data_IF_564289240239
#
_entry.id   IF_564289240239
#
_cell.length_a   1.000
_cell.length_b   1.000
_cell.length_c   1.000
_cell.angle_alpha   90.00
_cell.angle_beta   90.00
_cell.angle_gamma   90.00
#
_symmetry.space_group_name_H-M   'P 1'
#
loop_
_entity.id
_entity.type
_entity.pdbx_description
1 polymer ?
#
# COMPACT_ATOMS: atom_id res chain seq x y z
N UNK A 1 -83.11 -22.71 -25.66
CA UNK A 1 -82.23 -22.93 -26.90
C UNK A 1 -80.70 -21.81 -26.69
N UNK A 2 -80.09 -22.28 -25.66
CA UNK A 2 -79.50 -23.13 -25.59
C UNK A 2 -77.37 -22.99 -25.58
N UNK A 3 -76.93 -22.84 -24.65
CA UNK A 3 -76.08 -24.37 -24.40
C UNK A 3 -75.34 -24.54 -24.95
N UNK A 4 -73.50 -24.55 -25.32
CA UNK A 4 -72.85 -24.57 -23.96
C UNK A 4 -71.63 -24.49 -23.76
N UNK A 5 -70.69 -24.49 -23.12
CA UNK A 5 -69.23 -24.68 -22.92
C UNK A 5 -68.72 -26.21 -23.31
N UNK A 6 -68.07 -27.18 -23.81
CA UNK A 6 -66.49 -27.28 -22.97
C UNK A 6 -65.36 -26.77 -24.09
N UNK A 7 -64.60 -26.77 -23.47
CA UNK A 7 -63.29 -27.81 -23.67
C UNK A 7 -62.59 -28.68 -24.45
N UNK A 8 -61.87 -28.55 -25.06
CA UNK A 8 -60.36 -28.98 -24.50
C UNK A 8 -59.11 -28.26 -25.05
N UNK A 9 -58.19 -28.53 -24.84
CA UNK A 9 -56.95 -29.01 -25.11
C UNK A 9 -56.20 -27.95 -26.00
N UNK A 10 -55.38 -27.06 -25.25
CA UNK A 10 -54.20 -26.44 -26.61
C UNK A 10 -53.26 -27.48 -26.42
N UNK A 11 -52.52 -28.13 -27.57
CA UNK A 11 -51.71 -28.94 -27.63
C UNK A 11 -50.45 -28.05 -28.70
N UNK A 12 -49.76 -27.68 -28.06
CA UNK A 12 -48.67 -27.49 -28.79
C UNK A 12 -47.85 -28.05 -29.37
N UNK A 13 -48.15 -28.04 -30.79
CA UNK A 13 -47.27 -28.70 -32.03
C UNK A 13 -46.16 -28.64 -31.58
N UNK A 14 -44.70 -29.74 -31.39
CA UNK A 14 -43.20 -29.60 -31.05
C UNK A 14 -43.02 -29.42 -32.27
N UNK A 15 -42.59 -28.17 -32.73
CA UNK A 15 -41.71 -27.97 -34.07
C UNK A 15 -40.12 -28.67 -34.21
N UNK A 16 -40.19 -29.89 -34.55
CA UNK A 16 -38.59 -30.66 -34.95
C UNK A 16 -38.59 -29.62 -35.62
N UNK A 17 -37.18 -28.91 -35.20
CA UNK A 17 -36.53 -28.03 -36.21
C UNK A 17 -34.71 -28.75 -36.05
N UNK A 18 -34.88 -28.99 -37.98
CA UNK A 18 -33.78 -30.18 -37.97
C UNK A 18 -32.62 -29.68 -37.82
N UNK A 19 -31.44 -30.75 -37.68
CA UNK A 19 -30.70 -30.21 -37.34
C UNK A 19 -29.24 -28.51 -38.35
N UNK A 20 -29.67 -27.93 -37.89
CA UNK A 20 -29.10 -26.30 -38.54
C UNK A 20 -27.31 -26.52 -37.59
N UNK A 21 -26.57 -26.78 -37.28
CA UNK A 21 -25.51 -26.32 -36.66
C UNK A 21 -25.81 -25.21 -35.51
N UNK A 22 -25.85 -25.96 -34.43
CA UNK A 22 -25.79 -24.69 -33.25
C UNK A 22 -24.68 -24.26 -32.86
N UNK A 23 -24.28 -23.27 -33.79
CA UNK A 23 -22.96 -22.43 -33.05
C UNK A 23 -23.73 -21.30 -31.97
N UNK A 24 -22.91 -21.69 -30.87
CA UNK A 24 -23.29 -20.76 -29.44
C UNK A 24 -21.67 -20.85 -28.67
N UNK A 25 -21.13 -19.74 -27.83
CA UNK A 25 -20.17 -19.62 -27.42
C UNK A 25 -19.67 -21.03 -26.19
N UNK A 26 -20.36 -21.57 -25.72
CA UNK A 26 -20.48 -22.99 -25.14
C UNK A 26 -19.74 -23.49 -25.60
N UNK A 27 -20.40 -23.96 -26.79
CA UNK A 27 -20.27 -25.12 -27.97
C UNK A 27 -18.79 -24.89 -28.96
N UNK A 28 -18.55 -23.19 -28.72
CA UNK A 28 -17.36 -23.00 -29.30
C UNK A 28 -16.06 -22.99 -27.87
N UNK A 29 -16.67 -23.08 -26.90
CA UNK A 29 -15.72 -23.47 -25.79
C UNK A 29 -15.45 -24.87 -25.91
N UNK A 30 -15.99 -25.62 -26.15
CA UNK A 30 -16.10 -27.54 -26.21
C UNK A 30 -15.49 -27.54 -26.97
N UNK A 31 -15.36 -27.33 -28.63
CA UNK A 31 -14.93 -26.94 -29.29
C UNK A 31 -13.16 -26.84 -29.38
N UNK A 32 -12.62 -26.04 -28.73
CA UNK A 32 -11.37 -25.14 -28.04
C UNK A 32 -10.94 -26.07 -27.42
N UNK A 33 -11.34 -26.89 -25.96
CA UNK A 33 -10.87 -27.33 -25.10
C UNK A 33 -11.09 -29.39 -25.83
N UNK A 34 -11.30 -29.54 -27.26
CA UNK A 34 -11.15 -30.99 -27.34
C UNK A 34 -9.76 -30.63 -28.53
N UNK A 35 -9.35 -29.33 -28.91
CA UNK A 35 -8.87 -29.21 -30.07
C UNK A 35 -7.45 -28.55 -29.40
N UNK A 36 -7.38 -28.26 -28.49
CA UNK A 36 -6.02 -28.08 -27.50
C UNK A 36 -5.31 -29.18 -26.29
N UNK A 37 -4.45 -29.59 -26.89
CA UNK A 37 -3.98 -30.78 -25.53
C UNK A 37 -3.30 -29.69 -24.40
N UNK A 38 -3.92 -28.87 -23.90
CA UNK A 38 -3.05 -27.81 -22.80
C UNK A 38 -4.23 -28.21 -21.59
N UNK A 39 -3.94 -28.12 -20.53
CA UNK A 39 -4.91 -28.57 -19.00
C UNK A 39 -5.21 -27.09 -18.62
N UNK A 40 -5.06 -26.03 -19.34
CA UNK A 40 -5.55 -24.64 -18.60
C UNK A 40 -6.22 -23.77 -19.14
N UNK A 41 -7.24 -24.36 -19.67
CA UNK A 41 -8.16 -23.49 -20.89
C UNK A 41 -9.35 -23.13 -20.49
N UNK A 42 -9.57 -23.28 -18.98
CA UNK A 42 -11.11 -22.95 -18.64
C UNK A 42 -10.99 -21.69 -18.15
N UNK A 43 -9.88 -20.87 -18.49
CA UNK A 43 -10.05 -19.56 -17.98
C UNK A 43 -10.57 -18.59 -18.79
N UNK A 44 -12.35 -18.19 -19.19
CA UNK A 44 -12.35 -17.36 -20.48
C UNK A 44 -12.78 -16.16 -19.60
N UNK A 45 -12.28 -15.11 -20.59
CA UNK A 45 -12.19 -13.95 -20.34
C UNK A 45 -13.88 -13.26 -20.49
N UNK A 46 -13.40 -12.35 -19.71
CA UNK A 46 -14.79 -11.32 -19.42
C UNK A 46 -15.42 -10.90 -20.25
N UNK A 47 -15.38 -10.64 -21.51
CA UNK A 47 -15.58 -10.61 -22.83
C UNK A 47 -16.47 -11.78 -23.66
N UNK A 48 -15.68 -12.87 -23.21
CA UNK A 48 -16.31 -14.37 -23.57
C UNK A 48 -17.52 -14.81 -22.78
N UNK A 49 -17.55 -14.38 -21.20
CA UNK A 49 -18.50 -14.40 -20.40
C UNK A 49 -19.73 -13.85 -20.77
N UNK A 50 -19.19 -12.25 -21.04
CA UNK A 50 -20.40 -11.66 -21.44
C UNK A 50 -21.41 -11.93 -23.00
N UNK A 51 -20.44 -12.84 -23.60
CA UNK A 51 -20.97 -13.26 -24.84
C UNK A 51 -21.78 -14.21 -24.72
N UNK A 52 -21.63 -15.39 -24.00
CA UNK A 52 -22.29 -16.19 -23.04
C UNK A 52 -23.83 -15.72 -22.07
N UNK A 53 -23.25 -14.66 -21.84
CA UNK A 53 -24.48 -14.62 -20.81
C UNK A 53 -26.05 -13.57 -22.03
N UNK A 54 -25.13 -13.17 -23.57
CA UNK A 54 -26.10 -12.34 -24.21
C UNK A 54 -27.18 -13.45 -24.79
N UNK A 55 -26.15 -14.45 -25.81
CA UNK A 55 -26.02 -15.46 -26.63
C UNK A 55 -27.16 -16.53 -26.11
N UNK A 56 -26.44 -17.25 -24.93
CA UNK A 56 -27.42 -18.35 -24.37
C UNK A 56 -28.14 -18.00 -23.31
N UNK A 57 -28.40 -16.89 -22.69
CA UNK A 57 -29.03 -16.81 -21.47
C UNK A 57 -30.03 -15.52 -21.74
N UNK A 58 -29.86 -14.59 -22.54
CA UNK A 58 -30.73 -13.89 -23.03
C UNK A 58 -30.43 -12.50 -22.16
N UNK A 59 -29.28 -12.53 -21.72
CA UNK A 59 -29.13 -11.37 -20.22
C UNK A 59 -29.07 -10.10 -21.44
N UNK A 60 -29.78 -9.19 -21.56
CA UNK A 60 -29.66 -7.81 -21.96
C UNK A 60 -28.86 -7.06 -21.34
N UNK A 61 -27.11 -7.14 -20.87
CA UNK A 61 -26.21 -6.08 -20.53
C UNK A 61 -26.55 -4.42 -21.12
N UNK A 62 -27.18 -4.50 -21.43
CA UNK A 62 -27.40 -2.70 -21.70
C UNK A 62 -28.51 -2.23 -21.21
N UNK A 63 -29.24 -3.34 -20.49
CA UNK A 63 -30.60 -2.82 -19.42
C UNK A 63 -30.18 -2.84 -18.58
N UNK A 64 -29.20 -3.57 -17.72
CA UNK A 64 -29.05 -3.92 -16.26
C UNK A 64 -27.91 -3.06 -15.77
N UNK A 65 -27.91 -3.01 -14.43
CA UNK A 65 -26.68 -2.24 -13.86
C UNK A 65 -25.25 -3.07 -13.50
N UNK A 66 -24.67 -1.76 -14.07
CA UNK A 66 -22.90 -2.95 -14.12
C UNK A 66 -23.01 -3.27 -12.83
N UNK A 67 -23.12 -3.04 -11.37
CA UNK A 67 -23.15 -4.28 -10.26
C UNK A 67 -23.32 -5.65 -10.45
N UNK A 68 -24.93 -5.80 -11.31
CA UNK A 68 -25.51 -6.81 -11.87
C UNK A 68 -25.24 -7.74 -12.97
N UNK A 69 -24.65 -7.09 -13.84
CA UNK A 69 -22.90 -7.63 -14.73
C UNK A 69 -22.17 -8.60 -14.42
N UNK A 70 -21.54 -7.38 -13.28
CA UNK A 70 -20.34 -8.19 -12.58
C UNK A 70 -20.73 -9.21 -11.77
N UNK A 71 -22.23 -9.25 -10.95
CA UNK A 71 -22.82 -10.40 -10.24
C UNK A 71 -22.57 -11.80 -11.37
N UNK A 72 -23.47 -11.12 -12.46
CA UNK A 72 -23.79 -12.53 -13.33
C UNK A 72 -22.36 -12.96 -13.60
N UNK A 73 -21.26 -12.50 -14.30
CA UNK A 73 -19.65 -12.25 -14.78
C UNK A 73 -19.55 -13.87 -13.39
N UNK A 74 -19.47 -13.06 -12.30
CA UNK A 74 -18.69 -13.80 -11.37
C UNK A 74 -19.40 -14.95 -10.85
N UNK A 75 -20.79 -15.05 -11.12
CA UNK A 75 -21.75 -16.42 -10.97
C UNK A 75 -21.09 -17.35 -12.21
N UNK A 76 -20.97 -17.30 -13.11
CA UNK A 76 -20.55 -17.73 -14.42
C UNK A 76 -18.88 -18.42 -14.41
N UNK A 77 -18.24 -17.58 -13.90
CA UNK A 77 -16.86 -18.02 -13.66
C UNK A 77 -16.90 -18.77 -12.37
N UNK A 78 -17.78 -18.71 -11.36
CA UNK A 78 -17.39 -19.72 -10.55
C UNK A 78 -17.70 -20.83 -10.57
N UNK A 79 -19.24 -21.18 -11.41
CA UNK A 79 -19.70 -22.35 -11.63
C UNK A 79 -19.37 -23.17 -12.87
N UNK A 80 -18.73 -22.22 -13.96
CA UNK A 80 -17.80 -22.63 -14.90
C UNK A 80 -17.18 -23.40 -14.07
N UNK A 81 -16.19 -22.47 -13.42
CA UNK A 81 -14.73 -23.66 -12.91
C UNK A 81 -15.39 -24.74 -12.05
N UNK A 82 -16.37 -24.82 -10.99
CA UNK A 82 -16.88 -25.85 -10.17
C UNK A 82 -18.30 -26.61 -10.76
N UNK A 83 -17.70 -27.35 -11.98
CA UNK A 83 -19.12 -27.89 -12.60
C UNK A 83 -18.67 -29.09 -13.05
N UNK A 84 -19.72 -30.07 -12.06
CA UNK A 84 -19.22 -31.39 -11.87
C UNK A 84 -19.03 -32.87 -12.63
N UNK A 85 -19.19 -31.99 -14.28
CA UNK A 85 -18.97 -33.29 -15.03
C UNK A 85 -17.90 -32.84 -16.10
N UNK A 86 -16.95 -32.03 -15.53
CA UNK A 86 -15.72 -31.65 -15.74
C UNK A 86 -14.77 -33.01 -16.14
N UNK A 87 -14.47 -33.58 -15.27
CA UNK A 87 -13.82 -35.09 -15.34
C UNK A 87 -14.50 -36.62 -15.90
N UNK A 88 -15.65 -36.33 -16.23
CA UNK A 88 -16.20 -37.08 -16.95
C UNK A 88 -16.37 -36.77 -18.68
N UNK A 89 -16.02 -35.36 -18.81
CA UNK A 89 -16.12 -34.67 -19.71
C UNK A 89 -14.38 -35.16 -20.45
N UNK A 90 -13.86 -34.97 -19.51
CA UNK A 90 -12.53 -34.92 -20.50
C UNK A 90 -11.86 -36.16 -20.47
N UNK A 91 -12.33 -37.10 -19.95
CA UNK A 91 -11.93 -38.37 -19.82
C UNK A 91 -13.45 -38.91 -21.07
N UNK A 92 -14.47 -38.66 -21.39
CA UNK A 92 -14.96 -38.78 -22.76
C UNK A 92 -13.93 -38.67 -23.70
N UNK A 93 -13.35 -37.19 -23.64
CA UNK A 93 -13.08 -36.30 -24.90
C UNK A 93 -11.61 -37.14 -25.06
N UNK A 94 -10.69 -37.82 -24.15
CA UNK A 94 -9.85 -38.60 -24.34
C UNK A 94 -10.16 -39.95 -25.11
N UNK A 95 -11.29 -40.70 -24.39
CA UNK A 95 -11.57 -41.64 -25.42
C UNK A 95 -12.15 -41.76 -26.89
N UNK A 96 -12.56 -40.72 -27.05
CA UNK A 96 -13.21 -40.56 -28.49
C UNK A 96 -11.46 -39.72 -29.13
N UNK A 97 -10.72 -39.67 -28.75
CA UNK A 97 -9.79 -39.25 -29.48
C UNK A 97 -8.68 -40.43 -29.55
N UNK A 98 -8.74 -41.57 -28.88
CA UNK A 98 -8.25 -42.82 -29.17
C UNK A 98 -9.29 -43.58 -30.28
N UNK A 99 -10.44 -43.29 -30.43
CA UNK A 99 -11.65 -44.14 -31.17
C UNK A 99 -11.87 -43.39 -32.69
N UNK A 100 -11.37 -42.07 -32.89
CA UNK A 100 -11.46 -41.97 -33.67
C UNK A 100 -12.95 -42.13 -34.65
N UNK A 101 -14.07 -41.46 -33.82
CA UNK A 101 -15.48 -41.84 -33.99
C UNK A 101 -16.23 -40.59 -34.17
N UNK A 102 -16.28 -39.81 -34.77
CA UNK A 102 -16.71 -38.22 -35.03
C UNK A 102 -18.19 -38.08 -35.18
N UNK A 103 -18.91 -38.89 -35.22
CA UNK A 103 -20.17 -39.40 -34.89
C UNK A 103 -20.61 -39.06 -33.08
N UNK A 104 -20.39 -40.02 -32.57
CA UNK A 104 -20.43 -39.80 -30.66
C UNK A 104 -19.79 -38.94 -30.56
N UNK A 105 -18.85 -38.15 -30.85
CA UNK A 105 -18.25 -37.26 -30.35
C UNK A 105 -19.57 -35.63 -30.58
N UNK A 106 -19.97 -36.01 -31.96
CA UNK A 106 -21.01 -34.81 -31.94
C UNK A 106 -22.46 -34.47 -30.60
N UNK A 107 -22.82 -35.97 -30.87
CA UNK A 107 -24.20 -36.58 -29.78
C UNK A 107 -23.53 -35.82 -28.37
N UNK A 108 -22.33 -36.33 -27.53
CA UNK A 108 -22.05 -36.04 -26.26
C UNK A 108 -21.26 -34.49 -26.16
N UNK A 109 -21.42 -34.17 -27.47
CA UNK A 109 -20.88 -32.49 -27.34
C UNK A 109 -22.00 -31.84 -26.88
N UNK A 110 -22.97 -32.18 -27.58
CA UNK A 110 -24.95 -31.73 -27.67
C UNK A 110 -24.99 -32.43 -26.52
N UNK A 111 -24.82 -33.28 -25.57
CA UNK A 111 -25.21 -33.71 -24.52
C UNK A 111 -24.95 -32.50 -23.10
N UNK A 112 -23.53 -33.08 -23.13
CA UNK A 112 -22.80 -32.08 -22.33
C UNK A 112 -23.11 -30.33 -22.13
N UNK A 113 -23.22 -29.81 -23.62
CA UNK A 113 -23.84 -28.82 -23.69
C UNK A 113 -24.96 -28.29 -23.29
N UNK A 114 -25.96 -29.04 -23.13
CA UNK A 114 -27.38 -29.17 -22.87
C UNK A 114 -27.09 -28.87 -20.89
N UNK A 115 -26.24 -30.08 -20.65
CA UNK A 115 -25.89 -30.37 -19.16
C UNK A 115 -25.40 -29.02 -18.82
N UNK A 116 -24.40 -28.39 -18.93
CA UNK A 116 -23.51 -26.93 -18.66
C UNK A 116 -24.42 -25.67 -18.87
N UNK A 117 -25.54 -25.89 -19.93
CA UNK A 117 -26.22 -24.52 -20.33
C UNK A 117 -27.30 -24.37 -19.09
N UNK A 118 -27.61 -25.99 -18.63
CA UNK A 118 -29.04 -26.18 -17.47
C UNK A 118 -28.19 -25.74 -15.73
N UNK A 119 -26.97 -26.20 -16.12
CA UNK A 119 -26.70 -26.14 -14.52
C UNK A 119 -25.77 -24.05 -14.70
N UNK A 120 -25.34 -23.47 -15.49
CA UNK A 120 -25.47 -22.59 -15.67
C UNK A 120 -26.75 -21.27 -15.40
N UNK A 121 -27.68 -22.02 -16.24
CA UNK A 121 -29.00 -21.41 -15.91
C UNK A 121 -29.51 -21.42 -14.71
N UNK A 122 -29.28 -22.42 -14.01
CA UNK A 122 -30.61 -22.74 -12.88
C UNK A 122 -29.14 -21.70 -11.55
N UNK A 123 -28.60 -21.63 -12.28
CA UNK A 123 -27.57 -20.75 -10.99
C UNK A 123 -27.78 -18.96 -11.21
N UNK A 124 -27.61 -18.47 -12.93
CA UNK A 124 -28.28 -17.65 -13.08
C UNK A 124 -29.54 -17.32 -12.77
N UNK A 125 -30.93 -17.81 -12.66
CA UNK A 125 -31.60 -17.50 -12.57
C UNK A 125 -31.99 -17.35 -10.88
N UNK A 126 -31.22 -18.15 -9.72
CA UNK A 126 -30.80 -18.15 -8.79
C UNK A 126 -30.27 -16.43 -8.32
N UNK A 127 -29.46 -16.54 -9.49
CA UNK A 127 -28.64 -14.50 -9.01
C UNK A 127 -29.64 -13.62 -9.43
N UNK A 128 -30.92 -13.92 -10.67
CA UNK A 128 -31.48 -12.82 -10.80
C UNK A 128 -32.68 -12.51 -10.35
N UNK A 129 -33.06 -13.57 -8.94
CA UNK A 129 -34.04 -12.91 -8.17
C UNK A 129 -33.49 -12.58 -6.82
N UNK A 130 -31.68 -12.56 -6.15
CA UNK A 130 -31.34 -12.41 -5.67
C UNK A 130 -30.21 -10.86 -5.84
N UNK A 131 -29.93 -10.65 -7.16
CA UNK A 131 -29.44 -9.55 -7.79
C UNK A 131 -30.24 -8.03 -7.64
N UNK A 132 -32.15 -7.55 -7.79
CA UNK A 132 -32.22 -6.67 -7.65
C UNK A 132 -32.63 -6.58 -5.93
N UNK A 133 -32.59 -7.00 -5.28
CA UNK A 133 -32.65 -7.24 -3.69
C UNK A 133 -30.82 -6.43 -3.34
N UNK A 134 -30.07 -7.10 -3.59
CA UNK A 134 -28.77 -6.34 -3.85
C UNK A 134 -28.53 -4.80 -4.15
N UNK A 135 -29.28 -5.07 -5.22
CA UNK A 135 -28.93 -3.61 -5.78
C UNK A 135 -29.69 -2.74 -5.40
N UNK A 136 -31.09 -3.17 -5.00
CA UNK A 136 -31.74 -1.77 -4.12
C UNK A 136 -32.03 -1.58 -2.94
N UNK A 137 -31.06 -2.29 -1.63
CA UNK A 137 -31.27 -2.30 -0.73
C UNK A 137 -30.01 -1.75 -0.49
N UNK A 138 -29.17 -0.82 -1.29
CA UNK A 138 -27.76 -0.39 -0.71
C UNK A 138 -28.48 1.16 -0.17
N UNK A 139 -28.43 1.27 1.15
CA UNK A 139 -29.05 2.33 1.87
C UNK A 139 -28.62 3.56 1.26
N UNK A 140 -29.70 4.24 0.48
CA UNK A 140 -29.63 5.86 0.49
C UNK A 140 -30.11 6.16 2.08
N UNK A 141 -29.16 6.87 2.71
CA UNK A 141 -29.52 7.27 4.37
C UNK A 141 -29.11 6.38 5.13
N UNK A 142 -28.01 6.60 6.22
CA UNK A 142 -28.15 6.91 7.30
C UNK A 142 -28.14 6.11 8.55
N UNK A 143 -28.93 4.99 8.60
CA UNK A 143 -28.78 4.20 9.80
C UNK A 143 -27.94 2.86 9.73
N UNK A 144 -27.07 2.92 11.12
CA UNK A 144 -26.40 1.73 11.31
C UNK A 144 -27.16 0.61 11.65
N UNK A 145 -27.15 -0.36 11.07
CA UNK A 145 -27.37 -1.79 11.60
C UNK A 145 -26.48 -2.19 12.27
N UNK A 146 -26.63 -2.67 13.20
CA UNK A 146 -25.60 -3.66 13.77
C UNK A 146 -25.39 -4.74 13.18
N UNK A 147 -24.69 -4.93 11.79
CA UNK A 147 -24.32 -6.15 12.05
C UNK A 147 -23.76 -7.47 12.71
N UNK A 148 -24.14 -8.20 13.14
CA UNK A 148 -23.67 -9.06 14.44
C UNK A 148 -22.34 -10.14 13.72
N UNK A 149 -21.28 -9.91 14.60
CA UNK A 149 -20.22 -10.24 13.41
C UNK A 149 -19.96 -11.94 13.34
N UNK A 150 -20.94 -12.17 12.16
CA UNK A 150 -19.69 -13.59 11.43
C UNK A 150 -18.74 -12.92 10.60
N UNK A 151 -17.62 -13.32 11.61
CA UNK A 151 -16.22 -12.50 10.97
C UNK A 151 -16.04 -11.50 10.09
N UNK A 152 -15.43 -10.59 10.84
CA UNK A 152 -14.92 -9.46 9.82
C UNK A 152 -13.44 -10.16 8.95
N UNK A 153 -13.86 -10.48 7.79
CA UNK A 153 -13.09 -10.18 6.53
C UNK A 153 -12.79 -8.88 6.58
N UNK A 154 -11.44 -8.53 7.47
CA UNK A 154 -10.88 -7.28 6.94
C UNK A 154 -10.16 -7.04 5.65
N UNK A 155 -11.47 -6.26 4.70
CA UNK A 155 -10.78 -6.02 3.32
C UNK A 155 -9.83 -5.27 3.28
N UNK A 156 -8.83 -6.06 3.27
CA UNK A 156 -7.56 -4.92 2.99
C UNK A 156 -6.60 -4.86 1.59
N UNK A 157 -6.80 -3.40 0.90
CA UNK A 157 -5.83 -3.26 -0.11
C UNK A 157 -4.91 -3.07 0.41
N UNK A 158 -3.99 -3.67 -0.86
CA UNK A 158 -2.50 -3.32 -0.85
C UNK A 158 -2.11 -2.39 -1.90
N UNK A 159 -1.23 -1.39 -1.54
CA UNK A 159 -0.97 -0.53 -2.54
C UNK A 159 0.40 -0.07 -2.20
N UNK A 160 0.95 -0.52 -3.83
CA UNK A 160 2.19 -0.27 -4.13
C UNK A 160 2.65 1.24 -4.43
N UNK A 161 2.92 2.41 -4.01
CA UNK A 161 3.29 3.17 -4.45
C UNK A 161 4.91 3.88 -4.39
N UNK A 162 5.63 4.54 -5.05
CA UNK A 162 6.62 5.37 -4.74
C UNK A 162 6.18 6.68 -3.45
N UNK A 163 6.93 7.57 -2.91
CA UNK A 163 7.24 8.08 -2.08
C UNK A 163 6.19 9.53 -2.64
N UNK A 164 6.48 9.69 -3.88
CA UNK A 164 5.73 10.67 -4.84
C UNK A 164 4.44 10.45 -5.06
N UNK A 165 4.36 9.01 -5.73
CA UNK A 165 3.08 8.97 -6.04
C UNK A 165 2.14 8.93 -4.26
N UNK A 166 2.58 8.16 -3.60
CA UNK A 166 2.03 8.78 -2.09
C UNK A 166 1.66 10.06 -1.63
N UNK A 167 2.22 11.12 -2.09
CA UNK A 167 2.04 12.52 -2.03
C UNK A 167 0.83 13.21 -2.36
N UNK A 168 0.87 12.62 -3.36
CA UNK A 168 -0.58 12.72 -4.31
C UNK A 168 -1.66 11.83 -4.48
N UNK A 169 -1.72 10.75 -3.76
CA UNK A 169 -2.70 9.74 -4.06
C UNK A 169 -3.93 9.69 -3.52
N UNK A 170 -4.68 10.50 -2.68
CA UNK A 170 -5.83 10.97 -2.34
C UNK A 170 -6.31 11.87 -2.75
N UNK A 171 -7.38 12.07 -3.60
CA UNK A 171 -8.07 13.06 -4.33
C UNK A 171 -8.89 13.55 -3.10
N UNK A 172 -9.00 15.21 -3.02
CA UNK A 172 -9.14 15.82 -2.04
C UNK A 172 -10.62 15.59 -2.00
N UNK A 173 -11.50 16.19 -3.46
CA UNK A 173 -13.08 16.11 -3.69
C UNK A 173 -12.79 15.18 -4.68
N UNK A 174 -13.32 13.78 -4.52
CA UNK A 174 -13.61 13.05 -5.49
C UNK A 174 -14.48 13.58 -6.27
N UNK A 175 -14.40 13.89 -7.54
CA UNK A 175 -15.01 13.88 -8.47
C UNK A 175 -15.44 12.01 -9.39
N UNK A 176 -16.70 12.09 -10.23
CA UNK A 176 -16.88 11.12 -10.73
C UNK A 176 -16.25 9.56 -11.11
N UNK A 177 -17.34 8.64 -10.83
CA UNK A 177 -16.23 7.25 -10.46
C UNK A 177 -16.51 6.78 -8.89
N UNK A 178 -16.87 7.44 -8.32
CA UNK A 178 -16.91 6.77 -6.68
C UNK A 178 -15.08 6.32 -6.29
N UNK A 179 -14.19 6.84 -7.19
CA UNK A 179 -12.72 6.59 -6.50
C UNK A 179 -11.82 8.22 -6.08
N UNK A 180 -11.62 7.37 -5.07
CA UNK A 180 -10.78 8.60 -4.10
C UNK A 180 -9.53 8.55 -4.45
N UNK A 181 -8.70 7.69 -5.58
CA UNK A 181 -7.35 7.62 -5.75
C UNK A 181 -6.84 8.45 -7.07
N UNK A 182 -6.30 9.16 -7.30
CA UNK A 182 -5.46 9.61 -7.56
C UNK A 182 -4.62 8.87 -8.70
N UNK A 183 -4.81 8.38 -10.13
CA UNK A 183 -3.84 7.44 -10.94
C UNK A 183 -3.21 8.35 -11.69
N UNK A 184 -3.16 9.73 -12.29
CA UNK A 184 -2.34 9.97 -12.65
C UNK A 184 -1.18 10.42 -12.38
N UNK A 185 -0.22 10.18 -13.06
CA UNK A 185 1.31 10.58 -12.89
C UNK A 185 1.43 11.71 -12.54
N UNK A 186 1.95 12.75 -10.92
CA UNK A 186 2.02 13.87 -10.64
C UNK A 186 2.86 14.50 -11.15
N UNK A 187 2.58 15.29 -11.92
CA UNK A 187 3.95 16.09 -12.58
C UNK A 187 4.98 16.38 -11.74
N UNK A 188 6.23 16.30 -12.11
CA UNK A 188 7.08 17.00 -11.27
C UNK A 188 7.02 18.42 -11.00
N UNK A 189 6.28 18.93 -9.98
CA UNK A 189 6.18 20.52 -9.16
C UNK A 189 7.75 20.34 -8.33
N UNK A 190 8.69 21.09 -9.19
CA UNK A 190 9.80 21.33 -8.70
C UNK A 190 9.65 22.30 -8.16
N UNK A 191 9.92 22.08 -6.57
CA UNK A 191 9.80 23.68 -5.75
C UNK A 191 11.42 23.50 -5.81
N UNK A 192 11.86 25.47 -6.16
CA UNK A 192 13.16 25.56 -5.81
C UNK A 192 12.56 26.24 -4.49
N UNK A 193 13.65 25.02 -3.49
CA UNK A 193 13.90 25.35 -2.50
C UNK A 193 15.48 26.38 -2.29
N UNK A 194 15.44 27.56 -1.85
CA UNK A 194 16.60 28.54 -1.71
C UNK A 194 17.46 28.35 -0.93
N UNK A 195 16.91 27.44 -0.29
CA UNK A 195 18.52 27.46 1.32
C UNK A 195 18.77 25.83 1.21
N UNK A 196 20.13 26.20 0.83
CA UNK A 196 21.00 24.89 0.55
C UNK A 196 20.69 23.66 1.66
N UNK A 197 20.69 22.46 1.19
CA UNK A 197 20.59 21.51 2.28
C UNK A 197 21.57 20.97 2.65
N UNK A 198 22.05 20.73 3.76
CA UNK A 198 23.77 20.81 4.45
C UNK A 198 23.82 19.51 4.42
N UNK A 199 25.05 18.44 4.31
CA UNK A 199 25.34 17.23 4.91
C UNK A 199 24.80 17.13 6.00
N UNK A 200 24.80 18.05 6.86
CA UNK A 200 24.29 17.69 8.59
C UNK A 200 22.87 17.56 8.41
N UNK A 201 22.17 18.05 7.58
CA UNK A 201 20.57 18.38 7.50
C UNK A 201 20.47 16.75 6.65
N UNK A 202 21.01 16.42 5.97
CA UNK A 202 21.03 15.28 5.09
C UNK A 202 21.25 13.75 5.87
N UNK A 203 22.72 13.71 6.88
CA UNK A 203 22.81 12.96 7.61
C UNK A 203 21.07 12.49 8.73
N UNK A 204 20.67 13.85 8.80
CA UNK A 204 19.75 13.78 9.82
C UNK A 204 18.35 13.92 9.25
N UNK A 205 18.13 13.36 8.01
CA UNK A 205 17.02 12.92 6.60
C UNK A 205 16.76 11.75 7.60
N UNK A 206 14.98 11.63 7.10
CA UNK A 206 14.58 9.99 7.56
C UNK A 206 15.05 9.09 6.15
N UNK A 207 15.75 8.22 6.72
CA UNK A 207 15.90 7.34 5.55
C UNK A 207 17.59 7.19 5.29
N UNK A 208 18.12 7.82 5.78
CA UNK A 208 19.63 7.82 5.83
C UNK A 208 20.18 6.48 6.72
N UNK A 209 20.87 5.73 6.29
CA UNK A 209 21.33 4.84 7.40
C UNK A 209 23.37 5.11 6.98
N UNK A 210 23.38 4.52 8.37
CA UNK A 210 25.40 5.14 8.59
C UNK A 210 25.73 3.82 9.19
N UNK A 211 26.46 3.09 8.40
CA UNK A 211 27.75 2.22 9.18
C UNK A 211 28.99 2.15 9.35
N UNK A 212 29.28 2.55 10.57
CA UNK A 212 30.62 2.72 11.07
C UNK A 212 31.57 1.52 11.39
N UNK A 213 32.91 0.92 10.76
CA UNK A 213 33.97 0.07 11.35
C UNK A 213 34.99 0.59 11.64
N UNK A 214 35.41 1.02 12.72
CA UNK A 214 36.31 1.69 13.02
C UNK A 214 37.71 1.20 14.29
N UNK A 215 38.53 1.45 14.19
CA UNK A 215 39.44 0.74 15.39
C UNK A 215 39.63 1.56 16.22
N UNK A 216 39.16 0.87 17.37
CA UNK A 216 39.78 1.58 18.47
C UNK A 216 41.54 1.52 19.21
N UNK A 217 41.69 3.00 19.17
CA UNK A 217 43.14 3.28 20.26
C UNK A 217 43.62 2.63 20.96
N UNK A 218 42.79 1.35 21.71
CA UNK A 218 42.92 0.69 23.09
C UNK A 218 42.85 -0.87 22.35
N UNK A 219 42.61 -1.14 20.87
CA UNK A 219 42.44 -2.28 20.22
C UNK A 219 41.08 -3.03 20.24
N UNK A 220 40.55 -3.65 19.01
CA UNK A 220 40.15 -4.46 18.18
C UNK A 220 39.39 -2.99 17.34
N UNK A 221 37.95 -3.55 16.84
CA UNK A 221 37.01 -2.90 16.28
C UNK A 221 35.70 -2.48 16.79
N UNK A 222 35.04 -1.40 16.71
CA UNK A 222 33.76 -1.13 16.80
C UNK A 222 33.30 -0.71 15.50
N UNK A 223 32.03 -1.48 15.81
CA UNK A 223 30.93 -1.35 14.42
C UNK A 223 29.64 0.24 15.06
N UNK A 224 29.70 1.06 14.98
CA UNK A 224 28.81 1.84 15.07
C UNK A 224 27.91 2.05 13.52
N UNK A 225 26.38 1.55 14.00
CA UNK A 225 25.46 1.99 13.09
C UNK A 225 24.01 2.53 13.62
N UNK A 226 24.17 4.21 12.84
CA UNK A 226 23.18 5.04 12.88
C UNK A 226 21.80 5.26 11.96
N UNK A 227 20.78 5.38 12.55
CA UNK A 227 19.44 5.90 11.32
C UNK A 227 18.70 6.85 12.17
N UNK A 228 18.05 7.12 11.13
CA UNK A 228 16.95 7.75 11.88
C UNK A 228 15.62 7.29 11.46
N UNK A 229 15.15 6.21 12.16
CA UNK A 229 14.11 5.72 12.00
C UNK A 229 13.01 5.60 12.77
N UNK A 230 12.13 7.24 12.02
CA UNK A 230 11.52 7.83 12.46
C UNK A 230 10.15 6.21 12.07
N UNK A 231 9.36 6.56 13.11
CA UNK A 231 7.86 5.67 13.17
C UNK A 231 6.68 6.86 12.29
N UNK A 232 6.15 6.37 11.30
CA UNK A 232 4.93 6.46 10.19
C UNK A 232 3.72 5.97 10.51
N UNK A 233 2.96 6.82 10.95
CA UNK A 233 1.26 5.88 10.77
C UNK A 233 0.17 7.13 9.74
N UNK A 234 0.00 6.18 8.47
CA UNK A 234 -1.02 6.68 7.45
C UNK A 234 -2.61 6.68 8.07
N UNK A 235 -3.35 7.44 8.32
CA UNK A 235 -4.61 7.48 8.33
C UNK A 235 -5.44 8.22 7.20
N UNK A 236 -6.34 7.59 6.52
CA UNK A 236 -6.93 8.39 5.39
C UNK A 236 -7.87 9.22 6.84
N UNK A 237 -8.29 10.58 6.10
CA UNK A 237 -9.27 10.77 7.55
C UNK A 237 -10.61 12.01 6.22
N UNK A 238 -11.85 12.48 6.62
CA UNK A 238 -13.06 13.25 5.86
C UNK A 238 -12.49 14.22 6.87
N UNK A 239 -12.05 15.41 6.89
CA UNK A 239 -12.22 16.66 7.69
C UNK A 239 -13.35 17.21 8.00
N UNK A 240 -14.53 16.87 6.93
CA UNK A 240 -16.09 17.21 7.02
C UNK A 240 -16.80 16.61 8.34
N UNK A 241 -16.33 15.94 8.55
CA UNK A 241 -16.64 14.71 10.05
C UNK A 241 -16.31 15.06 11.22
N UNK A 242 -15.31 16.69 11.65
CA UNK A 242 -14.88 17.25 12.52
C UNK A 242 -14.67 15.98 13.77
N UNK A 243 -14.19 14.91 13.41
CA UNK A 243 -13.58 13.88 14.09
C UNK A 243 -12.10 14.19 14.46
N UNK A 244 -11.55 14.66 15.30
CA UNK A 244 -10.20 14.44 16.17
C UNK A 244 -9.94 13.41 16.12
N UNK A 245 -9.29 12.67 14.65
CA UNK A 245 -8.47 11.04 14.88
C UNK A 245 -7.49 11.14 15.57
N UNK A 246 -6.69 11.91 16.19
CA UNK A 246 -5.29 11.94 16.79
C UNK A 246 -5.05 12.71 17.99
N UNK A 247 -4.99 11.45 19.00
CA UNK A 247 -4.64 11.84 20.32
C UNK A 247 -3.36 12.51 20.90
N UNK A 248 -3.50 13.31 21.59
CA UNK A 248 -1.73 13.86 21.68
C UNK A 248 -1.18 13.37 22.71
N UNK A 249 -0.15 12.00 22.51
CA UNK A 249 0.62 11.31 23.47
C UNK A 249 1.74 12.31 23.44
N UNK A 250 2.72 12.34 24.20
CA UNK A 250 3.59 12.57 24.59
C UNK A 250 4.62 11.54 24.27
N UNK A 251 6.01 11.71 23.64
CA UNK A 251 6.41 10.64 23.18
C UNK A 251 7.93 10.45 24.46
N UNK A 252 8.38 9.39 24.95
CA UNK A 252 9.49 9.68 25.73
C UNK A 252 10.89 9.70 25.01
N UNK A 253 11.44 11.27 25.57
CA UNK A 253 12.87 11.03 24.80
C UNK A 253 13.99 10.06 26.06
N UNK A 254 13.49 9.58 26.77
CA UNK A 254 14.47 8.41 26.87
C UNK A 254 15.05 7.58 26.05
N UNK A 255 16.71 6.77 26.86
CA UNK A 255 16.94 5.66 26.08
C UNK A 255 16.58 4.49 26.66
N UNK A 256 16.24 4.15 25.68
CA UNK A 256 15.54 2.23 25.38
C UNK A 256 16.89 1.29 25.07
N UNK A 257 17.30 0.17 25.47
CA UNK A 257 18.07 -0.52 25.07
C UNK A 257 17.47 -2.14 25.08
N UNK A 258 18.04 -2.35 23.80
CA UNK A 258 17.93 -3.99 23.57
C UNK A 258 19.21 -4.80 23.35
N UNK A 259 19.61 -5.66 24.19
CA UNK A 259 21.07 -6.32 23.70
C UNK A 259 20.72 -8.12 23.23
N UNK A 260 20.99 -8.47 22.23
CA UNK A 260 20.56 -10.31 22.37
C UNK A 260 21.52 -11.11 22.92
N UNK A 261 22.56 -10.36 23.66
CA UNK A 261 23.96 -10.91 24.39
C UNK A 261 23.94 -10.95 26.45
N UNK A 262 24.13 -11.89 26.73
CA UNK A 262 24.25 -12.20 28.07
C UNK A 262 25.05 -11.35 29.21
N UNK A 263 26.33 -11.27 28.12
CA UNK A 263 27.68 -10.77 28.66
C UNK A 263 27.81 -9.58 27.82
N UNK A 264 27.80 -8.48 28.86
CA UNK A 264 27.94 -7.27 28.00
C UNK A 264 29.32 -6.41 28.77
N UNK A 265 30.09 -6.02 28.13
CA UNK A 265 31.64 -5.03 27.89
C UNK A 265 30.97 -3.76 27.96
N UNK A 266 31.11 -3.12 29.29
CA UNK A 266 31.04 -1.30 29.35
C UNK A 266 31.74 -0.43 29.03
N UNK A 267 31.28 0.18 27.66
CA UNK A 267 32.32 1.41 27.14
C UNK A 267 31.33 2.38 27.51
N UNK A 268 32.85 3.47 27.42
CA UNK A 268 32.50 4.95 27.87
C UNK A 268 31.93 5.41 26.56
N UNK A 269 30.49 6.56 26.61
CA UNK A 269 30.16 7.68 25.69
C UNK A 269 31.49 8.65 25.15
N UNK A 270 32.61 8.69 26.06
CA UNK A 270 33.79 9.80 25.52
C UNK A 270 34.48 8.91 24.36
N UNK A 271 35.01 7.71 24.77
CA UNK A 271 35.67 6.63 24.15
C UNK A 271 34.91 6.76 22.23
N UNK A 272 33.50 6.58 22.55
CA UNK A 272 32.71 6.81 21.51
C UNK A 272 32.59 8.11 20.55
N UNK A 273 32.73 9.17 21.03
CA UNK A 273 32.58 10.71 20.33
C UNK A 273 34.34 10.85 20.00
N UNK A 274 35.26 10.55 20.84
CA UNK A 274 37.01 10.48 21.13
C UNK A 274 37.15 9.88 19.35
N UNK A 275 36.47 9.20 19.47
CA UNK A 275 36.87 8.41 17.65
C UNK A 275 36.63 9.24 16.40
N UNK A 276 35.95 9.77 16.41
CA UNK A 276 35.50 11.16 15.18
C UNK A 276 36.44 12.04 15.39
N UNK A 277 36.95 12.12 16.20
CA UNK A 277 38.40 13.33 16.19
C UNK A 277 39.59 12.86 15.85
N UNK A 278 40.18 11.10 16.09
CA UNK A 278 40.68 10.63 15.73
C UNK A 278 40.72 10.32 14.81
N UNK A 279 39.67 9.94 13.56
CA UNK A 279 39.26 9.66 12.53
C UNK A 279 39.72 11.46 11.50
N UNK A 280 38.96 12.02 11.99
CA UNK A 280 38.99 13.33 11.29
C UNK A 280 40.28 14.09 11.31
N UNK A 281 41.54 13.82 12.35
CA UNK A 281 43.06 14.02 12.31
C UNK A 281 43.57 12.84 11.23
N UNK A 282 43.02 11.98 10.74
CA UNK A 282 43.74 11.07 10.14
C UNK A 282 43.62 10.73 9.01
N UNK A 283 44.57 11.40 7.88
CA UNK A 283 44.46 11.22 6.69
C UNK A 283 43.99 9.95 5.75
N UNK A 284 43.58 8.96 5.89
CA UNK A 284 42.93 7.83 5.59
C UNK A 284 41.90 8.14 5.25
N UNK A 285 41.37 8.75 6.16
CA UNK A 285 39.82 9.29 5.98
C UNK A 285 39.70 10.71 5.39
N UNK A 286 40.49 11.36 4.72
CA UNK A 286 40.47 12.68 3.67
C UNK A 286 39.08 12.97 3.00
N UNK A 287 38.64 11.79 2.34
CA UNK A 287 37.33 12.02 1.76
C UNK A 287 36.02 11.99 2.66
N UNK A 288 36.05 11.29 3.99
CA UNK A 288 35.34 10.92 4.60
C UNK A 288 35.02 12.19 5.70
N UNK A 289 36.20 13.48 5.88
CA UNK A 289 36.11 14.36 7.02
C UNK A 289 34.99 14.95 7.13
N UNK A 290 34.17 15.49 6.03
CA UNK A 290 32.98 16.12 6.41
C UNK A 290 31.76 15.44 6.90
N UNK A 291 31.85 14.20 6.37
CA UNK A 291 30.87 13.19 7.04
C UNK A 291 31.24 12.76 8.45
N UNK A 292 32.25 12.64 8.48
CA UNK A 292 32.68 12.29 10.03
C UNK A 292 32.55 13.69 11.61
N UNK A 293 33.23 14.58 10.81
CA UNK A 293 32.57 16.04 11.57
C UNK A 293 31.25 16.13 11.56
N UNK A 294 30.43 15.97 10.84
CA UNK A 294 28.62 15.65 10.55
C UNK A 294 28.33 14.54 11.84
N UNK A 295 28.84 13.66 11.71
CA UNK A 295 28.49 12.31 12.42
C UNK A 295 28.61 12.90 13.61
N UNK A 296 29.92 13.33 14.39
CA UNK A 296 30.30 13.84 15.45
C UNK A 296 29.61 14.59 16.14
N UNK A 297 29.13 15.55 15.37
CA UNK A 297 27.97 16.55 15.86
C UNK A 297 26.48 16.32 16.35
N UNK A 298 25.88 15.30 15.09
CA UNK A 298 25.07 14.39 15.62
C UNK A 298 25.13 13.75 16.51
N UNK A 299 25.93 12.79 16.88
CA UNK A 299 26.36 11.94 17.64
C UNK A 299 26.21 12.95 19.18
N UNK A 300 26.99 14.05 19.17
CA UNK A 300 27.45 14.58 20.35
C UNK A 300 26.15 15.07 20.90
N UNK A 301 24.88 15.70 20.63
CA UNK A 301 23.71 16.02 20.31
C UNK A 301 23.08 14.91 21.07
N UNK A 302 22.53 14.24 20.12
CA UNK A 302 21.77 13.06 20.59
C UNK A 302 22.12 12.19 22.12
N UNK A 303 23.29 11.86 22.05
CA UNK A 303 23.57 11.06 23.33
C UNK A 303 24.52 12.09 24.19
N UNK A 304 23.56 13.41 24.65
CA UNK A 304 23.72 14.47 25.62
C UNK A 304 23.22 13.53 27.19
N UNK A 305 22.01 12.93 26.73
CA UNK A 305 21.11 12.23 27.98
C UNK A 305 21.31 10.90 27.85
N UNK A 306 22.19 10.59 27.18
CA UNK A 306 22.65 9.00 27.23
C UNK A 306 23.62 8.78 28.56
N UNK A 307 23.39 7.60 29.40
CA UNK A 307 24.54 7.14 30.46
C UNK A 307 26.12 7.61 30.03
N UNK A 308 27.15 7.59 30.97
CA UNK A 308 28.39 7.96 30.62
C UNK A 308 29.31 6.59 30.67
N UNK A 309 28.60 5.23 30.68
CA UNK A 309 29.48 4.19 30.25
C UNK A 309 28.00 3.56 29.69
N UNK A 310 28.03 2.38 29.37
CA UNK A 310 27.05 1.71 28.17
C UNK A 310 27.22 0.43 28.42
N UNK A 311 26.94 -0.75 28.28
CA UNK A 311 26.53 -2.13 27.88
C UNK A 311 26.77 -2.74 26.40
N UNK A 312 27.80 -3.00 25.79
CA UNK A 312 27.88 -3.60 24.25
C UNK A 312 28.10 -4.64 24.40
N UNK A 313 27.60 -5.63 23.05
CA UNK A 313 26.56 -5.49 21.80
C UNK A 313 25.21 -4.77 22.85
N UNK A 314 24.69 -3.69 21.72
CA UNK A 314 23.56 -3.07 22.31
C UNK A 314 23.23 -2.47 21.27
N UNK A 315 21.51 -2.50 21.05
CA UNK A 315 20.66 -1.46 19.75
C UNK A 315 20.11 -0.60 20.75
N UNK A 316 20.34 0.83 20.93
CA UNK A 316 19.82 1.95 21.76
C UNK A 316 18.57 2.96 20.78
N UNK A 317 17.85 3.03 21.36
CA UNK A 317 16.94 3.82 20.51
C UNK A 317 15.85 4.72 21.58
N UNK A 318 16.01 6.35 20.97
CA UNK A 318 15.09 7.04 21.72
C UNK A 318 14.17 7.81 20.54
N UNK A 319 13.55 8.62 21.26
CA UNK A 319 12.61 9.56 20.64
C UNK A 319 13.36 10.82 20.90
N UNK A 320 13.36 11.86 19.53
CA UNK A 320 14.03 13.00 19.23
C UNK A 320 13.03 14.31 19.85
N UNK A 321 11.68 14.49 18.97
CA UNK A 321 10.77 15.02 19.72
C UNK A 321 10.36 14.85 20.97
N UNK A 322 9.57 15.29 22.07
CA UNK A 322 8.37 15.03 22.75
C UNK A 322 7.02 14.99 22.24
N UNK A 323 6.98 15.52 20.93
CA UNK A 323 5.98 15.36 20.28
C UNK A 323 6.25 14.93 18.85
N UNK A 324 4.79 14.32 18.18
CA UNK A 324 4.71 14.11 16.90
C UNK A 324 4.47 15.06 15.88
N UNK A 325 4.82 14.85 14.57
CA UNK A 325 4.73 15.71 13.96
C UNK A 325 3.54 15.06 12.74
N UNK A 326 2.98 16.20 11.98
CA UNK A 326 1.44 15.54 11.06
C UNK A 326 1.57 16.38 10.61
N UNK A 327 1.27 15.73 8.76
CA UNK A 327 0.95 16.77 8.00
C UNK A 327 -0.05 15.64 6.75
N UNK A 328 -0.76 16.47 5.87
CA UNK A 328 -1.60 15.63 4.93
C UNK A 328 -1.36 15.68 3.75
N UNK A 329 -1.82 14.74 3.15
CA UNK A 329 -1.65 14.27 1.90
C UNK A 329 -2.60 14.41 0.74
N UNK A 330 -2.92 15.20 -0.61
CA UNK A 330 -4.00 15.06 -1.29
C UNK A 330 -3.23 15.44 -2.44
N UNK A 331 -4.42 15.48 -3.70
CA UNK A 331 -4.23 16.16 -4.77
C UNK A 331 -5.42 17.40 -5.12
N UNK A 332 -5.56 18.22 -5.14
CA UNK A 332 -6.57 18.96 -5.26
C UNK A 332 -7.24 18.74 -6.74
N UNK A 333 -8.58 18.70 -7.12
CA UNK A 333 -9.31 18.52 -8.38
C UNK A 333 -9.36 19.71 -9.02
N UNK A 334 -8.68 20.15 -10.10
CA UNK A 334 -8.64 20.93 -10.97
C UNK A 334 -10.07 21.25 -11.94
N UNK A 335 -10.90 20.79 -11.99
CA UNK A 335 -11.46 20.89 -13.45
C UNK A 335 -12.83 22.11 -12.33
N UNK A 336 -13.06 22.68 -13.54
CA UNK A 336 -13.92 23.81 -13.31
C UNK A 336 -15.51 23.65 -12.92
N UNK A 337 -15.65 22.16 -12.72
CA UNK A 337 -17.18 21.76 -12.31
C UNK A 337 -17.04 21.62 -10.96
N UNK A 338 -17.44 22.96 -10.16
CA UNK A 338 -17.33 23.74 -9.13
C UNK A 338 -18.90 23.30 -8.96
N UNK A 339 -19.51 21.96 -9.09
CA UNK A 339 -20.82 21.50 -8.35
C UNK A 339 -20.77 21.42 -6.60
N UNK A 340 -22.05 22.07 -6.11
CA UNK A 340 -21.80 22.14 -4.70
C UNK A 340 -21.70 20.65 -4.20
N UNK A 341 -21.68 19.87 -4.64
CA UNK A 341 -21.41 18.28 -3.63
C UNK A 341 -20.00 18.07 -3.74
N UNK A 342 -19.21 18.68 -4.28
CA UNK A 342 -17.76 18.82 -3.85
C UNK A 342 -17.63 18.79 -2.71
N UNK A 343 -18.17 19.92 -1.87
CA UNK A 343 -18.18 20.06 -0.41
C UNK A 343 -18.52 19.05 0.93
N UNK A 344 -19.33 17.68 -0.20
CA UNK A 344 -19.72 16.63 0.59
C UNK A 344 -18.75 15.89 1.75
N UNK A 345 -17.11 15.83 0.74
CA UNK A 345 -15.95 15.92 1.37
C UNK A 345 -14.54 16.09 1.09
N UNK A 346 -13.72 16.56 2.64
CA UNK A 346 -12.44 16.94 2.40
C UNK A 346 -11.78 15.54 2.96
N UNK A 347 -11.11 14.97 1.41
CA UNK A 347 -10.35 13.78 2.19
C UNK A 347 -8.75 13.60 2.04
N UNK A 348 -8.22 13.61 2.99
CA UNK A 348 -6.87 13.88 3.30
C UNK A 348 -6.05 12.56 3.92
N UNK A 349 -5.33 11.91 3.35
CA UNK A 349 -4.36 11.04 4.08
C UNK A 349 -3.56 11.74 5.47
N UNK A 350 -3.63 11.51 6.27
CA UNK A 350 -2.48 12.79 7.36
C UNK A 350 -1.90 11.39 7.70
N UNK A 351 -0.82 11.74 7.62
CA UNK A 351 0.54 11.53 7.94
C UNK A 351 1.22 11.51 9.19
N UNK A 352 1.03 10.91 10.76
CA UNK A 352 1.97 11.37 11.73
C UNK A 352 3.36 10.56 11.50
N UNK A 353 4.24 11.42 12.32
CA UNK A 353 5.90 10.51 12.26
C UNK A 353 5.77 11.36 13.37
N UNK A 354 6.29 9.95 14.35
CA UNK A 354 6.80 10.13 15.15
C UNK A 354 8.36 9.75 15.32
N UNK A 355 9.16 11.20 15.53
CA UNK A 355 10.66 11.37 15.47
C UNK A 355 11.57 10.34 16.35
N UNK A 356 12.31 9.37 15.95
CA UNK A 356 13.07 8.32 16.65
C UNK A 356 14.42 7.78 15.40
N UNK A 357 15.19 7.84 16.56
CA UNK A 357 17.03 7.56 16.40
C UNK A 357 16.98 6.11 17.15
N UNK A 358 17.86 5.51 16.20
CA UNK A 358 18.54 3.90 16.90
C UNK A 358 20.09 4.27 16.65
N UNK A 359 20.73 3.66 17.95
CA UNK A 359 22.10 3.46 17.36
C UNK A 359 22.05 1.74 17.86
N UNK A 360 23.35 1.71 16.99
CA UNK A 360 23.36 0.75 16.94
C UNK A 360 25.25 0.00 17.24
N UNK A 361 25.27 -0.61 18.47
CA UNK A 361 26.56 -0.93 18.55
C UNK A 361 27.39 -1.99 19.35
N UNK A 362 28.45 -2.52 18.47
CA UNK A 362 29.04 -3.81 18.62
C UNK A 362 30.32 -3.53 18.61
N UNK A 363 31.15 -4.50 19.71
CA UNK A 363 32.51 -4.86 19.66
C UNK A 363 33.06 -6.03 19.09
N UNK A 364 33.68 -6.24 17.77
CA UNK A 364 34.86 -7.12 17.29
C UNK A 364 36.07 -7.15 17.38
N UNK A 365 37.07 -8.46 18.06
CA UNK A 365 38.34 -8.72 17.80
C UNK A 365 39.09 -8.11 16.65
N UNK A 366 40.28 -7.98 16.87
CA UNK A 366 41.19 -8.10 16.03
C UNK A 366 41.50 -8.74 14.75
N UNK A 367 40.36 -8.48 13.52
CA UNK A 367 40.47 -9.06 12.63
C UNK A 367 39.53 -8.23 11.59
N UNK A 368 38.58 -7.76 11.91
CA UNK A 368 37.62 -6.62 11.13
C UNK A 368 38.49 -5.79 10.56
N UNK A 369 38.11 -5.60 8.66
CA UNK A 369 38.40 -4.60 8.19
C UNK A 369 37.60 -3.09 8.22
N UNK A 370 38.26 -2.22 8.37
CA UNK A 370 37.67 -0.63 8.38
C UNK A 370 36.91 -0.53 7.64
N UNK A 371 35.47 0.03 7.73
CA UNK A 371 34.48 0.36 6.65
C UNK A 371 34.01 1.87 7.38
N UNK A 372 33.58 2.79 5.91
CA UNK A 372 32.57 3.69 6.30
C UNK A 372 31.61 3.48 5.25
N UNK A 373 30.47 3.61 5.54
CA UNK A 373 28.97 3.41 4.87
C UNK A 373 27.91 4.14 5.21
N UNK A 374 27.67 4.52 4.22
CA UNK A 374 25.77 5.65 4.15
C UNK A 374 25.03 4.94 2.74
N UNK A 375 24.15 4.75 3.51
CA UNK A 375 22.94 4.29 2.58
C UNK A 375 21.82 5.24 2.42
N UNK A 376 21.33 5.48 1.49
CA UNK A 376 19.70 5.71 1.54
C UNK A 376 18.96 5.17 1.24
N UNK A 377 17.74 5.09 1.44
CA UNK A 377 16.79 3.70 2.20
C UNK A 377 15.71 3.51 1.72
N UNK A 378 15.58 5.01 0.92
CA UNK A 378 14.28 5.30 -0.03
C UNK A 378 14.88 4.47 -1.44
N UNK A 379 15.87 4.60 -1.74
CA UNK A 379 16.31 4.12 -3.53
C UNK A 379 17.81 3.04 -3.34
N UNK A 380 18.03 2.52 -2.60
CA UNK A 380 19.20 1.76 -1.83
C UNK A 380 20.35 1.99 -2.52
N UNK A 381 20.71 3.50 -2.68
CA UNK A 381 22.11 3.92 -3.46
C UNK A 381 22.94 4.23 -2.27
N UNK A 382 24.65 3.30 -2.61
CA UNK A 382 25.49 3.47 -1.33
C UNK A 382 26.10 4.57 -1.83
N UNK A 383 26.85 5.45 -0.89
CA UNK A 383 27.95 6.74 -1.01
C UNK A 383 29.21 6.29 -0.64
N UNK A 384 30.13 6.24 -1.82
CA UNK A 384 31.17 5.49 -2.29
C UNK A 384 32.47 6.57 -3.10
N UNK A 385 33.61 7.11 -2.80
CA UNK A 385 34.01 7.65 -3.87
C UNK A 385 34.89 8.52 -2.82
N UNK A 386 35.41 9.79 -3.84
CA UNK A 386 36.46 10.93 -3.34
C UNK A 386 35.88 12.07 -3.08
N UNK A 387 34.85 12.01 -3.15
CA UNK A 387 33.44 13.44 -2.76
C UNK A 387 32.74 13.15 -2.31
N UNK A 388 32.54 11.81 -1.25
CA UNK A 388 30.90 11.37 -0.58
C UNK A 388 30.12 12.78 -0.35
N UNK A 389 30.74 13.37 0.25
CA UNK A 389 29.86 14.56 0.71
C UNK A 389 29.15 15.49 -0.24
N UNK A 390 29.58 15.74 -1.71
CA UNK A 390 28.94 15.82 -2.40
C UNK A 390 28.35 14.98 -3.36
N UNK A 391 28.37 13.73 -3.47
CA UNK A 391 27.34 12.94 -3.47
C UNK A 391 26.12 12.52 -3.11
N UNK A 392 26.54 12.57 -1.81
CA UNK A 392 25.43 12.73 -0.47
C UNK A 392 24.42 14.05 -1.21
N UNK A 393 25.20 15.10 -1.03
CA UNK A 393 24.19 16.42 -1.46
C UNK A 393 23.39 16.61 -3.00
N UNK A 394 24.23 16.39 -4.01
CA UNK A 394 23.78 16.07 -5.37
C UNK A 394 22.39 14.87 -5.30
N UNK A 395 22.54 13.56 -4.62
CA UNK A 395 21.77 13.03 -4.91
C UNK A 395 20.20 12.87 -3.70
N UNK A 396 20.61 13.63 -2.97
CA UNK A 396 19.42 14.35 -2.03
C UNK A 396 18.74 15.74 -2.44
N UNK A 397 19.29 16.20 -3.94
CA UNK A 397 18.10 17.12 -4.22
C UNK A 397 17.01 16.70 -5.35
N UNK A 398 17.23 15.31 -5.21
CA UNK A 398 16.10 14.93 -6.21
C UNK A 398 14.98 14.34 -4.79
N UNK A 399 15.20 14.13 -3.32
CA UNK A 399 14.17 13.78 -2.41
C UNK A 399 13.88 14.97 -1.27
N UNK A 400 13.82 16.66 -2.34
CA UNK A 400 13.36 17.37 -1.00
C UNK A 400 11.94 18.02 -1.35
N UNK A 401 10.80 17.20 -2.65
CA UNK A 401 9.00 17.41 -2.74
C UNK A 401 8.81 16.95 -1.51
N UNK A 402 8.60 17.34 -0.86
CA UNK A 402 7.89 16.77 0.75
C UNK A 402 7.13 18.17 0.92
N UNK A 403 5.72 17.64 1.82
CA UNK A 403 5.11 19.14 2.04
C UNK A 403 5.48 19.06 3.61
N UNK A 404 5.67 20.58 4.55
CA UNK A 404 5.73 20.61 5.41
C UNK A 404 5.31 20.05 6.41
N UNK A 405 5.85 19.96 8.09
CA UNK A 405 5.05 19.73 9.07
C UNK A 405 4.70 20.19 10.04
N UNK A 406 3.44 19.95 10.44
CA UNK A 406 2.84 20.70 11.89
C UNK A 406 3.18 19.64 13.12
N UNK A 407 3.44 20.43 14.17
CA UNK A 407 3.91 19.58 15.31
C UNK A 407 2.09 19.27 15.76
N UNK A 408 2.07 18.26 16.20
CA UNK A 408 0.95 17.65 16.64
C UNK A 408 0.59 18.34 18.17
N UNK A 409 1.38 19.02 19.18
CA UNK A 409 1.43 19.51 20.30
C UNK A 409 0.81 21.62 19.72
N UNK A 410 1.68 22.12 19.43
CA UNK A 410 2.07 23.57 19.37
C UNK A 410 1.03 23.89 17.50
N UNK A 411 0.65 23.24 16.75
CA UNK A 411 0.39 23.08 15.41
C UNK A 411 1.23 24.34 14.53
N UNK A 412 2.53 24.47 15.12
CA UNK A 412 3.34 25.53 14.14
C UNK A 412 3.74 24.21 13.04
N UNK A 413 3.66 25.28 11.87
CA UNK A 413 4.47 24.59 11.03
C UNK A 413 5.57 24.52 10.68
N UNK A 414 6.24 23.80 9.72
CA UNK A 414 8.18 23.37 10.42
C UNK A 414 8.49 22.85 9.10
N UNK A 415 9.20 23.50 8.18
CA UNK A 415 10.10 22.80 6.91
C UNK A 415 10.72 21.34 7.17
N UNK A 416 10.86 20.61 6.29
CA UNK A 416 11.72 19.84 6.51
C UNK A 416 13.17 20.02 6.93
N UNK A 417 13.64 21.03 6.48
CA UNK A 417 15.03 21.20 6.20
C UNK A 417 15.34 22.20 7.66
N UNK A 418 14.44 22.64 8.29
CA UNK A 418 14.19 23.38 9.49
C UNK A 418 14.21 22.01 10.79
N UNK A 419 13.27 21.13 10.21
CA UNK A 419 13.67 20.00 11.41
C UNK A 419 14.57 18.96 11.47
N UNK A 420 15.46 18.50 10.37
CA UNK A 420 16.67 17.70 10.05
C UNK A 420 17.74 18.66 10.40
N UNK A 421 18.25 20.18 10.42
CA UNK A 421 19.07 21.10 10.87
C UNK A 421 19.15 21.18 12.39
N UNK A 422 17.30 20.91 13.10
CA UNK A 422 17.26 20.74 14.39
C UNK A 422 17.63 19.33 15.06
N UNK A 423 17.62 18.22 14.16
CA UNK A 423 17.88 16.60 14.30
C UNK A 423 16.65 16.71 15.36
N UNK A 424 15.45 16.97 14.39
CA UNK A 424 14.12 16.47 14.60
C UNK A 424 13.33 16.63 16.09
N UNK A 425 14.70 17.55 16.79
CA UNK A 425 14.12 18.44 18.10
C UNK A 425 13.15 19.54 17.71
N UNK A 426 12.00 19.86 18.81
CA UNK A 426 11.69 21.05 18.38
C UNK A 426 10.58 21.07 19.97
N UNK A 427 11.22 21.88 20.55
CA UNK A 427 10.59 22.57 21.83
C UNK A 427 9.32 23.35 21.56
N UNK A 428 8.40 22.77 21.66
CA UNK A 428 6.97 23.66 21.76
C UNK A 428 7.34 24.78 23.16
N UNK A 429 6.86 26.15 22.49
CA UNK A 429 7.23 26.96 23.44
C UNK A 429 5.25 26.97 24.36
N UNK A 430 5.43 27.19 25.86
CA UNK A 430 3.98 26.95 26.16
C UNK A 430 3.46 28.15 25.39
N UNK A 431 2.17 27.89 25.12
CA UNK A 431 0.94 28.73 24.45
C UNK A 431 1.05 30.08 25.26
N UNK A 432 0.36 31.20 24.47
CA UNK A 432 0.64 32.19 25.27
C UNK A 432 -0.82 32.32 25.54
N UNK A 433 -0.26 33.05 26.65
CA UNK A 433 -1.99 33.25 27.92
C UNK A 433 -3.42 33.46 26.74
N UNK A 434 -2.94 34.19 25.99
CA UNK A 434 -3.93 34.78 24.44
C UNK A 434 -4.62 33.91 24.02
N UNK A 435 -3.76 32.56 23.71
CA UNK A 435 -4.10 31.41 22.71
C UNK A 435 -5.00 30.03 23.89
N UNK A 436 -4.91 30.46 24.63
CA UNK A 436 -5.98 29.58 25.95
C UNK A 436 -7.38 30.58 26.10
N UNK A 437 -6.96 31.57 25.69
CA UNK A 437 -8.17 32.28 25.66
C UNK A 437 -9.90 32.54 24.70
N UNK A 438 -9.07 32.18 23.28
CA UNK A 438 -9.19 32.30 22.18
C UNK A 438 -9.91 30.95 21.38
N UNK A 439 -9.30 29.88 22.33
CA UNK A 439 -10.07 28.03 22.54
C UNK A 439 -11.32 27.77 23.14
N UNK A 440 -11.81 28.99 24.07
CA UNK A 440 -12.75 29.43 24.56
C UNK A 440 -14.12 30.07 24.26
N UNK A 441 -13.83 30.29 22.61
CA UNK A 441 -15.20 30.54 22.06
C UNK A 441 -15.43 29.59 20.90
#
# INVERSE_FOLDING_TARGET
>A
MNDDKPSSDVVLVEENEGAKARDGPIIELFKSLITNDYKENTVLTNAQIIDILQKEFNINIQKIHDLEVEIYVNVVKKYLKDWPEWDEFEQSVIDFKSKNNNKAMTSILEEKYLNLKKYLGSMLEIAKYLSPDIVNNIPITGQMYKIESANKENVVMEILATRKQLNHLILRHPIGNNSIFNVNEPLPKYYNYPNSLTLDSILNWCGIEIELKLKLAQGGVINLKYENCHKLQHTLVNKMLKLDSYQKSSLSQQWEVKSKRKKLTEISKAVILNLFEQCVSNDRYQNWKPVLVSMHKILNNITQSMPSSIGVPGTFRKYLSKYGYVRFLYENVTDEVTNAENEKYDLQLQEVLSPMCQLHIELYPYSSHESIKIRCNFCQVYFTGENVSWEIEDHFKSHIVEPDWQCVNCNKAITMSHLTRANWNHNCEPASLYELLSMKQ
#
